data_IF_963315566917
#
_entry.id   IF_963315566917
#
_cell.length_a   1.000
_cell.length_b   1.000
_cell.length_c   1.000
_cell.angle_alpha   90.00
_cell.angle_beta   90.00
_cell.angle_gamma   90.00
#
_symmetry.space_group_name_H-M   'P 1'
#
loop_
_entity.id
_entity.type
_entity.pdbx_description
1 polymer ?
#
# COMPACT_ATOMS: atom_id res chain seq x y z
N UNK A 1 10.05 -1.36 -17.60
CA UNK A 1 9.78 0.01 -17.36
C UNK A 1 10.00 1.25 -16.57
N UNK A 2 10.25 2.45 -17.07
CA UNK A 2 10.37 3.84 -16.56
C UNK A 2 9.99 4.00 -15.41
N UNK A 3 9.94 4.23 -14.39
CA UNK A 3 9.45 4.93 -12.57
C UNK A 3 8.12 5.84 -13.25
N UNK A 4 8.50 7.18 -14.23
CA UNK A 4 7.39 7.69 -14.11
C UNK A 4 6.15 7.22 -15.37
N UNK A 5 6.72 6.30 -15.69
CA UNK A 5 5.79 5.44 -17.02
C UNK A 5 4.98 4.59 -15.54
N UNK A 6 5.35 3.83 -14.95
CA UNK A 6 5.03 3.03 -13.47
C UNK A 6 3.83 4.15 -12.57
N UNK A 7 4.37 5.23 -12.46
CA UNK A 7 2.82 6.09 -11.72
C UNK A 7 2.08 6.47 -12.47
N UNK A 8 2.42 7.21 -13.56
CA UNK A 8 1.43 7.06 -14.64
C UNK A 8 0.39 6.11 -14.85
N UNK A 9 0.41 4.85 -15.07
CA UNK A 9 -0.50 3.47 -15.24
C UNK A 9 -1.22 3.74 -13.54
N UNK A 10 -0.83 4.30 -12.71
CA UNK A 10 -1.32 3.87 -11.35
C UNK A 10 -2.60 5.38 -11.54
N UNK A 11 -2.00 6.27 -11.43
CA UNK A 11 -2.80 7.40 -11.84
C UNK A 11 -4.59 7.78 -12.93
N UNK A 12 -3.53 7.04 -13.89
CA UNK A 12 -4.27 7.11 -14.83
C UNK A 12 -5.78 5.98 -14.90
N UNK A 13 -5.18 4.58 -13.95
CA UNK A 13 -6.33 3.47 -13.51
C UNK A 13 -7.28 4.75 -12.28
N UNK A 14 -7.14 5.34 -11.54
CA UNK A 14 -7.61 6.11 -10.59
C UNK A 14 -8.55 7.17 -11.54
N UNK A 15 -8.23 7.03 -12.57
CA UNK A 15 -9.06 8.22 -13.12
C UNK A 15 -9.94 8.08 -14.04
N UNK A 16 -9.66 6.03 -14.39
CA UNK A 16 -10.24 5.55 -16.03
C UNK A 16 -11.59 4.58 -14.79
N UNK A 17 -11.20 4.39 -13.27
CA UNK A 17 -12.31 3.37 -12.77
C UNK A 17 -12.79 4.29 -11.36
N UNK A 18 -13.68 3.70 -11.19
CA UNK A 18 -14.26 4.36 -9.54
C UNK A 18 -14.07 3.65 -8.77
N UNK A 19 -13.99 2.18 -8.39
CA UNK A 19 -13.50 1.37 -7.40
C UNK A 19 -11.80 0.21 -7.85
N UNK A 20 -11.79 -0.11 -7.02
CA UNK A 20 -10.02 -0.68 -6.51
C UNK A 20 -10.31 -1.90 -7.52
N UNK A 21 -11.53 -2.77 -7.79
CA UNK A 21 -11.51 -4.08 -8.84
C UNK A 21 -11.38 -3.44 -10.21
N UNK A 22 -12.42 -2.75 -10.76
CA UNK A 22 -12.26 -2.01 -11.75
C UNK A 22 -10.70 -1.28 -12.36
N UNK A 23 -10.34 -0.75 -11.30
CA UNK A 23 -9.06 0.02 -11.12
C UNK A 23 -7.77 -1.59 -11.69
N UNK A 24 -7.98 -2.51 -10.72
CA UNK A 24 -7.55 -3.83 -11.26
C UNK A 24 -7.10 -4.23 -12.54
N UNK A 25 -8.69 -4.42 -12.80
CA UNK A 25 -9.16 -4.98 -14.29
C UNK A 25 -8.40 -4.08 -15.93
N UNK A 26 -8.44 -2.37 -15.40
CA UNK A 26 -7.90 -1.63 -15.78
C UNK A 26 -6.25 -1.86 -16.57
N UNK A 27 -5.72 -2.04 -14.84
CA UNK A 27 -4.07 -1.84 -14.94
C UNK A 27 -3.69 -3.17 -15.56
N UNK A 28 -4.55 -4.27 -15.26
CA UNK A 28 -3.93 -5.57 -16.15
C UNK A 28 -4.13 -5.33 -17.16
N UNK A 29 -5.02 -5.02 -18.06
CA UNK A 29 -5.48 -4.93 -19.38
C UNK A 29 -4.61 -3.82 -20.19
N UNK A 30 -4.39 -3.01 -19.29
CA UNK A 30 -2.95 -2.21 -20.03
C UNK A 30 -1.87 -2.67 -20.26
N UNK A 31 -1.42 -3.43 -19.00
CA UNK A 31 -0.14 -4.22 -18.77
C UNK A 31 0.16 -5.11 -19.67
N UNK A 32 -1.15 -6.23 -19.88
CA UNK A 32 -0.89 -6.99 -20.98
C UNK A 32 -0.62 -6.58 -22.62
N UNK A 33 -0.81 -5.46 -22.25
CA UNK A 33 -0.39 -4.65 -23.94
C UNK A 33 1.04 -4.13 -23.80
N UNK A 34 1.95 -4.33 -22.78
CA UNK A 34 3.23 -3.69 -23.05
C UNK A 34 4.42 -4.94 -23.20
N UNK A 35 5.28 -4.48 -23.53
CA UNK A 35 6.41 -5.44 -23.69
C UNK A 35 6.51 -6.43 -22.48
N UNK A 36 7.01 -8.00 -21.92
CA UNK A 36 6.93 -8.46 -20.81
C UNK A 36 8.19 -8.00 -19.87
N UNK A 37 9.02 -7.41 -20.69
CA UNK A 37 10.41 -6.83 -19.70
C UNK A 37 9.49 -5.59 -19.02
N UNK A 38 8.38 -4.43 -19.67
CA UNK A 38 7.71 -3.57 -18.80
C UNK A 38 7.05 -4.37 -18.03
N UNK A 39 5.96 -5.17 -18.00
CA UNK A 39 5.48 -6.04 -16.84
C UNK A 39 6.10 -6.54 -15.93
N UNK A 40 7.37 -6.87 -15.87
CA UNK A 40 8.62 -7.21 -14.97
C UNK A 40 8.87 -6.02 -13.76
N UNK A 41 9.34 -5.02 -14.92
CA UNK A 41 9.29 -4.04 -14.36
C UNK A 41 8.73 -3.24 -13.35
N UNK A 42 7.32 -3.31 -14.04
CA UNK A 42 6.56 -2.76 -13.08
C UNK A 42 6.25 -3.50 -11.31
N UNK A 43 6.73 -5.14 -11.43
CA UNK A 43 6.74 -5.83 -10.67
C UNK A 43 8.05 -5.82 -9.97
N UNK A 44 8.97 -5.11 -10.26
CA UNK A 44 9.66 -4.54 -9.70
C UNK A 44 9.86 -3.58 -8.50
N UNK A 45 9.61 -2.28 -9.46
CA UNK A 45 9.11 -0.76 -9.14
C UNK A 45 7.83 -1.09 -7.77
N UNK A 46 6.84 -1.77 -7.81
CA UNK A 46 5.85 -2.00 -7.07
C UNK A 46 6.58 -3.07 -5.66
N UNK A 47 7.01 -3.69 -5.75
CA UNK A 47 8.09 -4.43 -4.93
C UNK A 47 8.96 -3.27 -4.24
N UNK A 48 9.76 -3.10 -4.66
CA UNK A 48 10.55 -1.43 -4.63
C UNK A 48 9.78 -0.32 -3.76
N UNK A 49 8.50 -0.15 -4.16
CA UNK A 49 7.81 1.15 -3.62
C UNK A 49 7.11 0.34 -2.17
N UNK A 50 6.99 -0.82 -2.17
CA UNK A 50 6.52 -1.66 -1.05
C UNK A 50 7.55 -1.32 0.22
N UNK A 51 8.89 -1.41 -0.56
CA UNK A 51 10.42 -1.73 0.58
C UNK A 51 10.14 -0.64 1.25
N UNK A 52 9.45 1.05 0.63
CA UNK A 52 10.33 2.16 1.06
C UNK A 52 8.75 2.63 2.43
N UNK A 53 7.65 1.60 3.23
CA UNK A 53 6.83 1.68 3.79
C UNK A 53 6.86 0.66 4.71
N UNK A 54 7.95 -0.20 4.29
CA UNK A 54 7.59 -1.12 5.32
C UNK A 54 8.99 -1.60 6.53
N UNK A 55 8.47 -0.76 7.35
CA UNK A 55 8.99 -0.08 8.89
C UNK A 55 8.25 -1.02 10.25
N UNK A 56 8.27 -1.28 11.03
CA UNK A 56 7.60 -1.16 12.27
C UNK A 56 6.90 0.52 12.78
N UNK A 57 7.49 1.49 12.04
CA UNK A 57 6.85 2.77 11.91
C UNK A 57 5.76 2.88 11.47
N UNK A 58 5.90 2.12 10.21
CA UNK A 58 4.80 2.38 8.86
C UNK A 58 3.29 1.26 9.56
N UNK A 59 3.96 -0.02 9.89
CA UNK A 59 2.85 -0.61 10.43
C UNK A 59 2.43 -0.17 11.37
N UNK A 60 2.72 0.84 12.75
CA UNK A 60 2.33 1.43 13.39
C UNK A 60 0.97 2.35 13.19
N UNK A 61 1.57 2.80 12.20
CA UNK A 61 1.01 4.19 11.85
C UNK A 61 -0.17 3.53 11.30
N UNK A 62 -0.39 2.27 10.51
CA UNK A 62 -1.52 1.93 9.90
C UNK A 62 -2.69 1.04 10.61
N UNK A 63 -1.62 0.34 11.76
CA UNK A 63 -2.23 0.30 13.54
C UNK A 63 -3.50 0.89 13.60
N UNK A 64 -2.76 2.44 14.38
CA UNK A 64 -3.27 3.29 14.72
C UNK A 64 -4.79 3.80 13.57
N UNK A 65 -4.36 3.91 12.36
CA UNK A 65 -5.47 3.89 11.73
C UNK A 65 -7.01 2.96 11.30
N UNK A 66 -6.30 1.77 11.70
CA UNK A 66 -7.13 0.66 11.67
C UNK A 66 -8.00 0.43 13.04
N UNK A 67 -7.54 1.47 13.87
CA UNK A 67 -8.11 1.20 16.04
C UNK A 67 -7.85 -0.29 15.95
N UNK A 68 -6.22 -0.65 16.01
CA UNK A 68 -5.42 -1.68 16.36
C UNK A 68 -6.08 -3.37 15.41
N UNK A 69 -6.72 -2.88 14.40
CA UNK A 69 -7.34 -3.98 13.54
C UNK A 69 -6.16 -4.34 12.47
N UNK A 70 -5.00 -4.25 12.55
CA UNK A 70 -3.91 -4.14 11.43
C UNK A 70 -2.97 -5.44 11.82
N UNK A 71 -2.83 -6.66 10.80
CA UNK A 71 -1.93 -7.76 11.20
C UNK A 71 -1.15 -7.14 10.13
N UNK A 72 -0.30 -8.51 10.35
CA UNK A 72 1.07 -8.11 9.22
C UNK A 72 0.95 -8.75 7.91
N UNK A 73 -0.19 -9.05 7.51
CA UNK A 73 -1.20 -9.61 6.04
C UNK A 73 -2.17 -8.04 5.90
N UNK A 74 -2.87 -7.48 6.99
CA UNK A 74 -3.44 -6.42 6.33
C UNK A 74 -2.56 -5.43 6.29
N UNK A 75 -1.93 -5.03 6.89
CA UNK A 75 -0.39 -3.89 6.54
C UNK A 75 -0.03 -4.39 5.19
N UNK A 76 0.68 -5.62 4.90
CA UNK A 76 1.13 -5.89 3.45
C UNK A 76 0.15 -5.15 2.14
N UNK A 77 -1.53 -5.47 2.41
CA UNK A 77 -2.16 -4.31 1.76
C UNK A 77 -2.60 -3.24 1.85
N UNK A 78 -1.94 -3.17 2.97
CA UNK A 78 -2.14 -1.10 3.17
C UNK A 78 -1.13 -0.30 2.55
N UNK A 79 0.27 -1.71 2.41
CA UNK A 79 1.11 -0.73 1.74
C UNK A 79 0.89 -0.79 -0.14
N UNK A 80 -0.01 -1.79 -0.39
CA UNK A 80 -0.64 -1.96 -1.98
C UNK A 80 -1.36 -0.22 -1.72
N UNK A 81 -2.35 -0.37 -0.91
CA UNK A 81 -3.46 0.80 -0.63
C UNK A 81 -2.40 2.02 -1.02
N UNK A 82 -1.74 2.57 0.02
CA UNK A 82 -0.75 3.51 0.22
C UNK A 82 -0.41 3.89 -1.43
N UNK A 83 0.14 2.52 -2.25
CA UNK A 83 0.84 3.30 -3.48
C UNK A 83 0.21 3.36 -4.43
N UNK A 84 -1.37 2.39 -4.33
CA UNK A 84 -2.58 3.17 -4.91
C UNK A 84 -2.89 4.68 -5.00
N UNK A 85 -2.62 5.08 -4.00
CA UNK A 85 -2.83 6.84 -3.61
C UNK A 85 -2.29 7.23 -4.30
N UNK A 86 -0.80 6.93 -5.36
CA UNK A 86 -0.52 8.11 -5.66
C UNK A 86 1.62 7.88 -5.50
N UNK A 87 2.56 8.58 -6.44
CA UNK A 87 3.47 8.97 -5.90
C UNK A 87 4.34 9.95 -4.82
N UNK A 88 3.10 11.22 -4.37
CA UNK A 88 3.39 12.50 -3.72
C UNK A 88 2.29 11.38 -1.73
N UNK A 89 1.32 10.70 -2.01
CA UNK A 89 1.54 10.37 -1.04
C UNK A 89 2.39 9.26 -0.27
N UNK A 90 2.42 8.27 -1.17
CA UNK A 90 3.87 6.97 -0.65
C UNK A 90 4.95 8.21 -0.17
N UNK A 91 5.73 8.93 -0.73
CA UNK A 91 7.19 9.61 -0.83
C UNK A 91 6.63 10.62 0.30
N UNK A 92 5.44 11.13 0.80
CA UNK A 92 5.10 11.59 1.88
C UNK A 92 5.18 10.81 3.35
N UNK A 93 4.48 9.44 3.07
CA UNK A 93 4.68 8.50 4.16
C UNK A 93 5.68 7.89 4.42
N UNK A 94 6.59 7.84 3.55
CA UNK A 94 7.47 6.91 3.63
C UNK A 94 8.77 7.93 4.34
N UNK A 95 8.48 9.59 4.31
CA UNK A 95 9.34 10.32 5.15
C UNK A 95 9.10 10.30 6.53
N UNK A 96 7.65 10.40 6.70
CA UNK A 96 7.20 10.47 7.72
C UNK A 96 5.51 9.68 8.04
N UNK A 97 5.40 8.49 9.26
CA UNK A 97 4.47 8.02 8.73
C UNK A 97 3.13 8.41 9.66
N UNK A 98 3.67 9.57 10.19
CA UNK A 98 2.71 10.82 11.03
C UNK A 98 1.86 11.51 9.81
N UNK A 99 2.15 11.86 8.34
CA UNK A 99 1.84 12.32 7.20
C UNK A 99 0.51 11.40 6.65
N UNK A 100 0.18 10.51 7.41
CA UNK A 100 -0.96 9.89 7.34
C UNK A 100 -1.81 10.81 7.40
N UNK A 101 -2.09 11.41 8.44
CA UNK A 101 -2.62 12.49 8.48
C UNK A 101 -3.48 13.71 7.95
N UNK A 102 -2.59 13.60 7.14
CA UNK A 102 -2.78 14.78 5.70
C UNK A 102 -3.36 14.08 4.43
N UNK A 103 -3.03 12.77 4.66
CA UNK A 103 -4.11 12.03 3.10
C UNK A 103 -5.84 11.78 3.68
N UNK A 104 -6.03 13.09 2.32
CA UNK A 104 -8.05 12.40 2.32
C UNK A 104 -8.16 11.44 2.77
N UNK A 105 -7.76 10.45 1.98
CA UNK A 105 -8.82 9.11 2.42
C UNK A 105 -8.30 8.86 3.87
N UNK A 106 -7.43 9.41 4.70
CA UNK A 106 -7.27 8.53 5.76
C UNK A 106 -8.42 9.27 6.29
N UNK A 107 -8.36 10.66 6.39
CA UNK A 107 -9.56 11.92 7.09
C UNK A 107 -11.02 11.41 6.88
N UNK A 108 -11.00 10.74 5.67
CA UNK A 108 -12.55 10.78 5.46
C UNK A 108 -12.51 9.36 6.63
N UNK A 109 -11.76 8.41 6.03
CA UNK A 109 -11.60 7.15 7.22
C UNK A 109 -11.85 7.37 8.52
N UNK A 110 -10.99 7.97 9.41
CA UNK A 110 -11.21 8.51 10.50
C UNK A 110 -12.54 9.15 11.11
N UNK A 111 -13.10 9.86 10.17
CA UNK A 111 -14.46 10.79 10.71
C UNK A 111 -15.56 9.70 10.83
N UNK A 112 -14.99 8.21 10.18
CA UNK A 112 -16.53 7.40 9.90
C UNK A 112 -16.33 6.40 11.53
N UNK A 113 -14.93 6.51 11.58
CA UNK A 113 -14.03 4.98 12.86
C UNK A 113 -14.48 3.49 12.12
N UNK A 114 -13.22 2.82 12.43
CA UNK A 114 -13.03 1.32 11.93
C UNK A 114 -14.23 0.46 12.22
N UNK A 115 -14.34 0.58 13.43
CA UNK A 115 -16.12 0.06 13.48
C UNK A 115 -17.45 -0.11 12.56
N UNK A 116 -17.24 1.28 12.11
CA UNK A 116 -18.73 1.42 11.06
C UNK A 116 -18.02 1.83 9.83
N UNK A 117 -16.97 1.35 9.25
CA UNK A 117 -16.31 1.00 7.83
C UNK A 117 -17.00 -0.41 7.19
N UNK A 118 -17.91 -0.26 5.62
CA UNK A 118 -17.93 -1.27 5.24
C UNK A 118 -16.81 -1.80 4.19
N UNK A 119 -16.83 -3.19 4.56
CA UNK A 119 -15.12 -3.98 4.04
C UNK A 119 -14.91 -3.48 2.82
N UNK A 120 -15.54 -2.80 1.96
CA UNK A 120 -14.76 -1.65 0.96
C UNK A 120 -14.38 -0.44 1.31
N UNK A 121 -14.55 -0.12 2.83
CA UNK A 121 -13.63 1.00 3.02
C UNK A 121 -12.70 0.85 3.44
N UNK A 122 -11.73 -0.57 4.09
CA UNK A 122 -10.66 -0.93 4.89
C UNK A 122 -9.66 -0.02 3.96
N UNK A 123 -8.69 0.04 4.10
CA UNK A 123 -7.77 1.30 3.31
C UNK A 123 -6.19 -0.08 2.80
N UNK A 124 -7.15 -1.39 2.33
CA UNK A 124 -6.44 -2.32 1.78
C UNK A 124 -6.28 -2.38 0.24
N UNK A 125 -5.50 -2.76 -0.31
CA UNK A 125 -5.70 -3.29 -1.91
C UNK A 125 -4.95 -4.47 -2.35
N UNK A 126 -5.50 -5.59 -2.14
CA UNK A 126 -4.74 -7.01 -2.33
C UNK A 126 -4.86 -7.31 -3.79
N UNK A 127 -5.68 -6.36 -4.57
CA UNK A 127 -5.46 -6.61 -6.21
C UNK A 127 -4.29 -6.10 -6.88
N UNK A 128 -4.15 -5.58 -6.24
CA UNK A 128 -2.97 -4.80 -7.01
C UNK A 128 -1.74 -5.71 -6.83
N UNK A 129 -1.42 -6.04 -5.58
CA UNK A 129 -0.11 -7.24 -5.58
C UNK A 129 -0.75 -8.50 -7.09
N UNK A 130 -1.54 -8.56 -7.72
CA UNK A 130 -1.56 -9.75 -8.46
C UNK A 130 -1.94 -8.92 -9.94
N UNK A 131 -2.17 -7.78 -10.37
CA UNK A 131 -2.01 -6.99 -11.52
C UNK A 131 -0.77 -7.44 -12.70
N UNK A 132 0.35 -7.48 -11.84
CA UNK A 132 1.30 -8.09 -12.90
C UNK A 132 1.63 -9.37 -13.37
N UNK A 133 1.23 -10.07 -12.53
CA UNK A 133 1.05 -11.80 -12.75
C UNK A 133 -0.01 -12.16 -13.45
N UNK A 134 -1.05 -11.63 -13.62
CA UNK A 134 -2.28 -11.77 -14.34
C UNK A 134 -1.61 -10.94 -15.64
N UNK A 135 -1.35 -9.77 -15.97
CA UNK A 135 -0.81 -9.16 -17.13
C UNK A 135 -0.01 -10.20 -18.05
N UNK A 136 1.09 -10.51 -17.26
CA UNK A 136 2.07 -11.36 -17.54
C UNK A 136 1.50 -12.63 -18.21
N UNK A 137 0.68 -13.07 -17.00
CA UNK A 137 0.11 -14.22 -18.22
C UNK A 137 -0.64 -14.11 -19.15
N UNK A 138 -1.65 -13.21 -19.47
CA UNK A 138 -2.56 -12.99 -20.51
C UNK A 138 -1.52 -12.85 -21.91
N UNK A 139 -0.12 -11.90 -21.50
CA UNK A 139 0.60 -11.36 -22.63
C UNK A 139 1.29 -12.48 -22.77
N UNK A 140 2.03 -13.85 -22.13
CA UNK A 140 2.75 -14.80 -22.22
C UNK A 140 2.39 -15.95 -22.52
N UNK A 141 1.37 -16.31 -22.02
CA UNK A 141 0.79 -17.56 -21.40
C UNK A 141 1.96 -18.55 -20.46
N UNK A 142 3.10 -17.73 -19.81
CA UNK A 142 3.71 -18.00 -18.57
C UNK A 142 3.36 -17.08 -17.15
N UNK A 143 4.25 -17.83 -16.10
CA UNK A 143 4.15 -17.14 -15.08
C UNK A 143 5.24 -16.44 -14.83
N UNK A 144 4.87 -15.11 -14.17
CA UNK A 144 5.79 -14.04 -13.74
C UNK A 144 6.67 -14.29 -13.04
N UNK A 145 6.76 -15.09 -12.14
CA UNK A 145 7.47 -15.59 -10.97
C UNK A 145 8.79 -16.72 -11.50
N UNK A 146 8.74 -16.90 -12.51
CA UNK A 146 9.59 -17.98 -12.78
C UNK A 146 10.65 -16.57 -13.98
N UNK A 147 9.80 -15.79 -14.63
CA UNK A 147 10.82 -14.75 -15.05
C UNK A 147 11.38 -13.70 -14.19
N UNK A 148 10.99 -13.32 -13.40
CA UNK A 148 11.34 -12.68 -12.00
C UNK A 148 12.59 -13.33 -11.61
N UNK A 149 12.43 -14.73 -10.96
CA UNK A 149 13.63 -16.00 -10.87
C UNK A 149 14.50 -15.81 -11.43
N UNK A 150 14.94 -15.73 -12.66
CA UNK A 150 15.92 -15.56 -14.19
C UNK A 150 16.22 -14.51 -13.49
N UNK A 151 15.70 -13.43 -13.24
CA UNK A 151 16.66 -11.97 -13.07
C UNK A 151 17.37 -11.75 -11.58
N UNK A 152 16.93 -12.75 -10.94
CA UNK A 152 17.59 -12.83 -9.60
C UNK A 152 16.68 -12.05 -8.67
N UNK A 153 15.48 -11.32 -8.72
CA UNK A 153 14.24 -11.41 -8.15
C UNK A 153 13.88 -12.79 -7.59
N UNK A 154 13.72 -11.60 -5.85
CA UNK A 154 12.78 -12.78 -4.81
C UNK A 154 11.51 -12.04 -4.74
N UNK A 155 10.18 -12.84 -4.70
CA UNK A 155 9.18 -12.76 -4.74
C UNK A 155 8.78 -12.05 -3.21
N UNK A 156 8.01 -10.65 -3.24
CA UNK A 156 7.78 -10.30 -1.91
C UNK A 156 5.84 -10.95 -1.71
N UNK A 157 5.58 -11.48 -1.27
CA UNK A 157 4.25 -12.27 -0.68
C UNK A 157 3.49 -11.59 0.58
N UNK A 158 4.48 -11.34 1.35
CA UNK A 158 3.99 -10.82 2.81
C UNK A 158 5.04 -9.33 2.89
N UNK A 159 4.68 -8.71 4.23
CA UNK A 159 5.08 -7.71 4.79
C UNK A 159 6.92 -8.14 4.62
N UNK A 160 7.60 -9.34 5.17
CA UNK A 160 8.71 -9.87 5.03
C UNK A 160 8.78 -9.34 6.68
N UNK A 161 10.57 -9.56 7.20
CA UNK A 161 11.10 -8.43 8.17
C UNK A 161 10.72 -6.88 8.07
N UNK A 162 10.29 -6.60 8.78
CA UNK A 162 10.18 -5.12 9.03
C UNK A 162 11.39 -4.68 9.07
N UNK A 163 11.43 -3.41 9.45
CA UNK A 163 13.32 -2.85 9.11
C UNK A 163 12.74 -1.66 10.28
N UNK A 164 13.97 -1.47 10.86
CA UNK A 164 13.51 -0.30 11.90
C UNK A 164 13.83 -0.46 13.27
N UNK A 165 13.04 0.33 14.20
CA UNK A 165 13.23 -0.20 15.37
C UNK A 165 11.65 -0.44 15.57
N UNK A 166 11.79 -1.63 17.01
CA UNK A 166 10.29 -2.49 17.21
C UNK A 166 9.85 -1.36 18.15
N UNK A 167 8.46 -1.38 18.05
CA UNK A 167 7.40 -0.55 18.99
C UNK A 167 6.54 -1.67 19.46
N UNK A 168 6.01 -1.07 20.59
CA UNK A 168 4.86 -1.47 21.53
C UNK A 168 3.36 -0.90 20.73
N UNK A 169 3.13 -1.99 19.93
CA UNK A 169 1.85 -1.37 19.13
C UNK A 169 0.72 -1.02 19.90
N UNK A 170 0.64 -1.64 20.92
CA UNK A 170 -0.85 -1.40 21.41
C UNK A 170 -0.06 -0.20 22.73
N UNK A 171 0.51 0.58 22.70
CA UNK A 171 1.32 1.81 23.17
C UNK A 171 0.39 2.88 23.16
N UNK A 172 -0.64 3.88 23.94
CA UNK A 172 -0.76 4.63 23.33
C UNK A 172 0.06 6.06 23.67
N UNK A 173 1.39 6.02 24.59
CA UNK A 173 2.21 6.93 24.65
C UNK A 173 2.81 7.36 23.73
N UNK A 174 3.78 5.23 22.67
CA UNK A 174 4.25 5.34 21.53
C UNK A 174 3.55 6.06 20.38
N UNK A 175 2.48 6.07 20.74
CA UNK A 175 1.29 6.75 19.61
C UNK A 175 1.36 8.15 19.51
N UNK A 176 1.24 8.68 21.09
CA UNK A 176 1.15 9.92 20.77
C UNK A 176 2.64 11.18 20.53
N UNK A 177 3.14 10.07 21.16
CA UNK A 177 5.18 10.70 20.90
C UNK A 177 5.46 10.17 19.52
N UNK A 178 5.00 9.42 18.51
CA UNK A 178 5.70 9.00 17.31
C UNK A 178 4.95 9.53 16.06
N UNK A 179 3.46 9.45 16.47
CA UNK A 179 2.74 9.91 15.28
C UNK A 179 1.38 10.98 15.57
N UNK A 180 1.92 12.07 16.62
CA UNK A 180 0.89 13.04 17.28
C UNK A 180 -0.12 13.28 16.75
N UNK A 181 0.37 13.26 15.28
CA UNK A 181 -1.24 14.50 14.41
C UNK A 181 -2.05 13.21 14.27
N UNK A 182 -2.20 12.16 13.35
CA UNK A 182 -2.30 10.36 13.38
C UNK A 182 -3.61 10.32 14.41
N UNK A 183 -2.74 10.25 16.19
CA UNK A 183 -3.08 9.91 17.32
C UNK A 183 -4.24 10.89 17.21
N UNK A 184 -4.11 12.53 17.26
CA UNK A 184 -5.01 13.21 17.78
C UNK A 184 -6.31 12.77 16.68
N UNK A 185 -5.91 12.87 15.48
CA UNK A 185 -7.26 13.01 14.75
C UNK A 185 -7.55 11.28 14.58
N UNK A 186 -6.93 10.58 15.54
CA UNK A 186 -7.85 9.14 15.87
C UNK A 186 -9.03 9.44 17.51
N UNK A 187 -8.90 10.10 17.74
CA UNK A 187 -9.33 10.57 19.08
C UNK A 187 -9.03 9.71 20.21
N UNK A 188 -7.11 9.69 20.14
CA UNK A 188 -6.42 9.10 21.25
C UNK A 188 -6.40 9.90 22.40
N UNK A 189 -6.56 11.33 22.51
CA UNK A 189 -6.35 12.29 23.19
C UNK A 189 -7.41 11.80 24.59
N UNK A 190 -8.31 10.74 24.41
CA UNK A 190 -9.55 10.60 25.63
C UNK A 190 -8.94 9.34 26.38
N UNK A 191 -8.04 8.24 25.33
CA UNK A 191 -7.74 7.24 26.23
C UNK A 191 -6.51 7.59 26.84
N UNK A 192 -5.31 8.66 27.09
CA UNK A 192 -4.27 8.74 27.54
C UNK A 192 -4.46 9.45 28.72
N UNK A 193 -5.61 9.68 29.31
CA UNK A 193 -5.78 10.58 30.17
C UNK A 193 -6.66 9.77 31.47
#
# INVERSE_FOLDING_TARGET
MDLDVFWALLDQSASAASDQHERRVWLTSRLALLPPGDICGFETLLSASRGRVNTFSHWHAAYVLCDGLCSADLFFSFQSWLIGLGREVLASVAASPDALADVPAVRTLLAVGAQSWPDAAWPTWEGLAGVSREAFYIATGRSLDNALAILGHVPVTDAGPFTGEVWDLDSPLEAAVRLPRLWELSGGMEEAA
#
